data_IF_415514121103
#
_entry.id   IF_415514121103
#
_cell.length_a   1.000
_cell.length_b   1.000
_cell.length_c   1.000
_cell.angle_alpha   90.00
_cell.angle_beta   90.00
_cell.angle_gamma   90.00
#
_symmetry.space_group_name_H-M   'P 1'
#
loop_
_entity.id
_entity.type
_entity.pdbx_description
1 polymer ?
#
# COMPACT_ATOMS: atom_id res chain seq x y z
N UNK A 1 16.89 -9.57 -7.45
CA UNK A 1 16.20 -10.32 -8.71
C UNK A 1 16.35 -11.56 -8.11
N UNK A 2 17.56 -12.07 -7.61
CA UNK A 2 17.85 -14.21 -7.94
C UNK A 2 16.71 -14.31 -6.47
N UNK A 3 16.46 -13.69 -5.61
CA UNK A 3 15.49 -14.00 -4.58
C UNK A 3 14.13 -13.62 -4.98
N UNK A 4 13.79 -13.19 -5.76
CA UNK A 4 12.51 -12.83 -6.29
C UNK A 4 11.91 -14.01 -7.31
N UNK A 5 13.40 -14.29 -8.24
CA UNK A 5 12.78 -15.45 -8.92
C UNK A 5 12.74 -16.54 -8.66
N UNK A 6 13.37 -17.16 -7.16
CA UNK A 6 13.07 -18.05 -6.72
C UNK A 6 11.89 -18.17 -6.26
N UNK A 7 11.42 -17.30 -5.42
CA UNK A 7 10.06 -17.03 -4.40
C UNK A 7 9.03 -17.19 -5.80
N UNK A 8 9.26 -16.54 -6.86
CA UNK A 8 7.96 -16.80 -7.78
C UNK A 8 7.87 -18.16 -8.42
N UNK A 9 9.31 -19.14 -8.56
CA UNK A 9 9.43 -19.88 -9.04
C UNK A 9 8.59 -21.01 -8.12
N UNK A 10 9.05 -20.95 -6.88
CA UNK A 10 8.52 -21.75 -5.72
C UNK A 10 6.85 -21.44 -5.42
N UNK A 11 6.74 -20.32 -5.59
CA UNK A 11 5.24 -20.27 -5.25
C UNK A 11 4.29 -20.79 -6.43
N UNK A 12 4.53 -20.70 -7.76
CA UNK A 12 4.36 -21.12 -8.72
C UNK A 12 3.95 -23.06 -8.75
N UNK A 13 5.73 -23.50 -8.44
CA UNK A 13 5.39 -24.33 -8.58
C UNK A 13 4.95 -25.37 -7.24
N UNK A 14 4.45 -25.36 -6.50
CA UNK A 14 3.46 -25.20 -5.41
C UNK A 14 2.15 -25.28 -5.43
N UNK A 15 1.74 -24.13 -6.22
CA UNK A 15 0.15 -24.11 -7.11
C UNK A 15 -0.22 -25.15 -8.16
N UNK A 16 1.04 -25.40 -8.88
CA UNK A 16 0.79 -25.97 -10.09
C UNK A 16 0.87 -27.51 -9.35
N UNK A 17 1.40 -27.78 -8.73
CA UNK A 17 1.42 -29.20 -7.77
C UNK A 17 0.36 -29.69 -6.76
N UNK A 18 -0.10 -28.95 -6.52
CA UNK A 18 -1.36 -29.32 -5.90
C UNK A 18 -2.44 -29.54 -6.17
N UNK A 19 -2.66 -28.95 -7.90
CA UNK A 19 -3.70 -28.92 -8.94
C UNK A 19 -3.52 -30.28 -8.91
N UNK A 20 -2.09 -30.50 -9.59
CA UNK A 20 -1.99 -31.82 -10.13
C UNK A 20 -2.24 -32.86 -9.47
N UNK A 21 -1.81 -32.95 -8.24
CA UNK A 21 -2.45 -33.98 -7.01
C UNK A 21 -3.78 -34.17 -6.76
N UNK A 22 -4.67 -32.73 -6.87
CA UNK A 22 -6.14 -32.90 -7.09
C UNK A 22 -6.69 -33.63 -8.72
N UNK A 23 -6.03 -33.53 -9.77
CA UNK A 23 -6.28 -33.84 -10.95
C UNK A 23 -6.06 -35.73 -10.87
N UNK A 24 -4.97 -36.01 -10.35
CA UNK A 24 -4.42 -37.40 -10.08
C UNK A 24 -5.45 -38.25 -9.25
N UNK A 25 -6.23 -37.51 -8.32
CA UNK A 25 -6.74 -38.21 -7.12
C UNK A 25 -8.31 -38.42 -8.05
N UNK A 26 -8.85 -37.29 -8.98
CA UNK A 26 -9.68 -37.51 -10.10
C UNK A 26 -9.65 -38.40 -10.81
N UNK A 27 -8.51 -38.63 -11.85
CA UNK A 27 -8.01 -39.54 -12.59
C UNK A 27 -8.23 -41.23 -12.19
N UNK A 28 -7.55 -41.07 -10.18
CA UNK A 28 -7.30 -42.39 -10.14
C UNK A 28 -9.61 -43.00 -10.10
N UNK A 29 -10.35 -41.98 -9.20
CA UNK A 29 -11.47 -42.18 -9.36
C UNK A 29 -12.06 -42.57 -10.63
N UNK A 30 -12.30 -42.01 -11.75
CA UNK A 30 -12.36 -42.65 -12.96
C UNK A 30 -11.50 -43.74 -13.74
N UNK A 31 -10.61 -43.93 -13.67
CA UNK A 31 -9.94 -44.91 -14.98
C UNK A 31 -9.97 -46.05 -14.08
N UNK A 32 -10.83 -46.86 -13.42
CA UNK A 32 -11.04 -47.89 -13.21
C UNK A 32 -12.30 -48.03 -13.99
N UNK A 33 -13.17 -47.14 -14.77
CA UNK A 33 -14.17 -47.85 -15.78
C UNK A 33 -13.71 -48.33 -16.93
N UNK A 34 -12.22 -48.01 -17.07
CA UNK A 34 -11.66 -48.21 -18.89
C UNK A 34 -11.38 -49.63 -18.70
N UNK A 35 -11.73 -50.74 -17.59
CA UNK A 35 -12.13 -52.01 -17.39
C UNK A 35 -13.03 -52.78 -18.07
N UNK A 36 -14.04 -51.81 -18.26
CA UNK A 36 -15.37 -51.84 -19.41
C UNK A 36 -15.09 -52.14 -20.53
N UNK A 37 -14.27 -51.79 -21.06
CA UNK A 37 -13.38 -51.88 -22.63
C UNK A 37 -12.32 -52.63 -23.10
N UNK A 38 -11.82 -53.90 -21.44
CA UNK A 38 -11.21 -54.36 -21.84
C UNK A 38 -9.57 -54.40 -21.44
N UNK A 39 -9.49 -52.63 -21.42
CA UNK A 39 -7.99 -52.52 -20.74
C UNK A 39 -7.91 -52.22 -19.98
N UNK A 40 -6.35 -52.25 -19.59
CA UNK A 40 -5.72 -52.34 -18.35
C UNK A 40 -5.48 -51.03 -17.86
N UNK A 41 -6.51 -50.49 -16.61
CA UNK A 41 -6.56 -49.09 -15.88
C UNK A 41 -5.25 -48.96 -15.31
N UNK A 42 -4.07 -49.73 -14.94
CA UNK A 42 -3.16 -49.25 -14.39
C UNK A 42 -2.12 -48.61 -15.57
N UNK A 43 -2.16 -49.25 -16.83
CA UNK A 43 -1.52 -48.84 -17.62
C UNK A 43 -2.02 -47.54 -18.26
N UNK A 44 -3.00 -47.41 -18.42
CA UNK A 44 -3.89 -46.37 -18.77
C UNK A 44 -3.70 -44.92 -17.78
N UNK A 45 -4.09 -45.48 -16.74
CA UNK A 45 -3.60 -44.59 -15.16
C UNK A 45 -2.03 -43.72 -15.21
N UNK A 46 -1.12 -44.89 -15.72
CA UNK A 46 0.32 -44.26 -16.07
C UNK A 46 0.77 -43.77 -17.13
N UNK A 47 -0.11 -43.70 -18.24
CA UNK A 47 -0.12 -43.14 -19.39
C UNK A 47 -0.40 -41.88 -19.36
N UNK A 48 -2.09 -41.68 -18.74
CA UNK A 48 -2.49 -40.38 -18.87
C UNK A 48 -1.92 -39.24 -17.16
N UNK A 49 -1.69 -40.00 -16.51
CA UNK A 49 -0.67 -39.37 -15.63
C UNK A 49 0.73 -38.68 -15.77
N UNK A 50 1.18 -39.18 -16.86
CA UNK A 50 2.69 -38.67 -17.32
C UNK A 50 2.26 -37.79 -18.28
N UNK A 51 1.42 -37.95 -19.46
CA UNK A 51 0.31 -36.82 -19.42
C UNK A 51 0.72 -35.66 -18.95
N UNK A 52 -0.30 -35.78 -18.47
CA UNK A 52 -0.90 -34.90 -17.22
C UNK A 52 0.35 -33.96 -16.52
N UNK A 53 1.73 -34.58 -16.34
CA UNK A 53 2.66 -34.08 -15.75
C UNK A 53 3.62 -33.53 -16.57
N UNK A 54 3.86 -34.23 -17.96
CA UNK A 54 4.28 -33.06 -18.73
C UNK A 54 3.64 -31.88 -19.22
N UNK A 55 2.20 -31.95 -19.23
CA UNK A 55 1.68 -30.45 -19.39
C UNK A 55 1.49 -29.88 -18.19
N UNK A 56 1.34 -30.05 -16.69
CA UNK A 56 2.17 -29.74 -15.83
C UNK A 56 3.40 -28.92 -15.83
N UNK A 57 4.79 -29.43 -16.60
CA UNK A 57 5.81 -29.27 -16.71
C UNK A 57 5.72 -27.84 -17.70
N UNK A 58 5.32 -27.84 -18.86
CA UNK A 58 4.99 -27.18 -19.82
C UNK A 58 4.39 -25.78 -19.06
N UNK A 59 2.92 -25.76 -18.43
CA UNK A 59 2.14 -24.91 -17.72
C UNK A 59 2.92 -24.16 -16.78
N UNK A 60 4.07 -24.60 -15.91
CA UNK A 60 4.95 -24.28 -15.34
C UNK A 60 5.99 -23.03 -15.71
N UNK A 61 7.10 -23.64 -16.55
CA UNK A 61 7.92 -22.93 -17.29
C UNK A 61 6.70 -21.78 -17.96
N UNK A 62 5.55 -21.77 -18.86
CA UNK A 62 4.71 -20.91 -19.38
C UNK A 62 5.20 -19.45 -18.31
N UNK A 63 4.35 -20.11 -17.52
CA UNK A 63 3.73 -19.28 -16.09
C UNK A 63 4.48 -18.38 -15.52
N UNK A 64 5.80 -19.23 -15.00
CA UNK A 64 6.99 -18.23 -14.46
C UNK A 64 7.64 -17.69 -15.39
N UNK A 65 8.09 -17.88 -16.83
CA UNK A 65 8.34 -16.87 -18.04
C UNK A 65 7.64 -15.72 -17.76
N UNK A 66 6.11 -15.82 -18.14
CA UNK A 66 5.28 -14.84 -18.38
C UNK A 66 5.14 -14.16 -16.49
N UNK A 67 4.98 -14.62 -15.69
CA UNK A 67 5.35 -13.76 -14.48
C UNK A 67 6.71 -12.86 -14.26
N UNK A 68 8.09 -13.47 -14.61
CA UNK A 68 8.89 -12.61 -14.21
C UNK A 68 9.11 -11.66 -15.44
N UNK A 69 8.34 -11.84 -17.15
CA UNK A 69 8.37 -11.07 -17.87
C UNK A 69 7.49 -9.57 -17.67
N UNK A 70 6.38 -10.02 -16.84
CA UNK A 70 5.76 -8.78 -15.89
C UNK A 70 6.34 -7.65 -15.17
N UNK A 71 7.34 -8.44 -14.25
CA UNK A 71 8.00 -7.93 -12.86
C UNK A 71 8.73 -6.78 -13.63
N UNK A 72 8.57 -5.57 -13.40
CA UNK A 72 9.09 -4.47 -13.40
C UNK A 72 9.32 -3.80 -11.92
N UNK A 73 11.22 -4.09 -11.51
CA UNK A 73 11.52 -3.65 -10.36
C UNK A 73 11.79 -1.68 -10.41
N UNK A 74 11.02 -1.59 -9.61
CA UNK A 74 10.95 0.26 -9.42
C UNK A 74 12.40 0.59 -9.14
N UNK A 75 12.57 1.53 -10.23
CA UNK A 75 14.22 2.61 -10.42
C UNK A 75 14.13 2.94 -9.51
N UNK A 76 14.99 3.18 -8.12
CA UNK A 76 15.45 3.99 -7.11
C UNK A 76 14.59 5.52 -6.89
N UNK A 77 14.87 5.93 -8.41
CA UNK A 77 14.45 7.73 -8.16
C UNK A 77 12.76 7.01 -7.79
N UNK A 78 11.97 6.61 -8.65
CA UNK A 78 10.96 6.02 -7.98
C UNK A 78 10.11 5.73 -7.13
N UNK A 79 11.40 5.05 -6.24
CA UNK A 79 11.34 4.56 -5.12
C UNK A 79 11.00 5.48 -4.09
N UNK A 80 12.28 6.51 -4.02
CA UNK A 80 12.42 7.55 -3.68
C UNK A 80 11.13 8.60 -3.72
N UNK A 81 10.75 8.70 -5.13
CA UNK A 81 9.32 9.81 -5.27
C UNK A 81 8.29 9.23 -4.34
N UNK A 82 7.60 7.78 -4.70
CA UNK A 82 6.91 7.25 -3.67
C UNK A 82 7.05 7.57 -2.56
N UNK A 83 8.49 7.39 -1.45
CA UNK A 83 8.46 7.93 -0.12
C UNK A 83 8.37 9.61 -0.26
N UNK A 84 8.84 9.79 -0.65
CA UNK A 84 8.30 11.52 -0.74
C UNK A 84 7.05 11.68 -0.42
N UNK A 85 6.56 11.19 -2.00
CA UNK A 85 4.75 11.48 -1.76
C UNK A 85 4.23 10.75 -0.65
N UNK A 86 4.74 9.93 -0.27
CA UNK A 86 3.68 9.36 1.19
C UNK A 86 4.01 9.76 2.81
N UNK A 87 5.45 10.11 2.88
CA UNK A 87 5.94 11.54 3.65
C UNK A 87 4.80 13.03 4.00
N UNK A 88 4.85 13.17 2.63
CA UNK A 88 4.04 14.37 2.12
C UNK A 88 2.64 14.01 2.29
N UNK A 89 1.65 12.88 2.21
CA UNK A 89 0.97 12.83 2.92
C UNK A 89 0.42 12.56 3.62
N UNK A 90 1.23 12.36 4.54
CA UNK A 90 1.44 12.02 6.22
C UNK A 90 1.55 13.38 6.93
N UNK A 91 2.69 14.22 6.29
CA UNK A 91 2.63 15.57 7.05
C UNK A 91 1.22 16.20 6.62
N UNK A 92 1.09 16.22 5.85
CA UNK A 92 -0.61 17.04 5.50
C UNK A 92 -1.80 16.29 5.95
N UNK A 93 -1.50 15.20 6.43
CA UNK A 93 -2.73 15.07 7.27
C UNK A 93 -2.80 15.26 8.86
N UNK A 94 -1.23 14.84 8.92
CA UNK A 94 -0.89 15.21 10.73
C UNK A 94 -1.19 16.78 10.66
N UNK A 95 -0.97 17.76 9.71
CA UNK A 95 -1.02 18.78 10.14
C UNK A 95 -2.73 19.69 10.12
N UNK A 96 -3.78 18.65 9.16
CA UNK A 96 -4.96 18.41 9.52
C UNK A 96 -5.43 18.30 10.71
N UNK A 97 -4.85 17.16 11.27
CA UNK A 97 -5.45 16.65 12.59
C UNK A 97 -5.08 17.80 13.30
N UNK A 98 -3.91 18.82 13.47
CA UNK A 98 -3.67 19.43 14.19
C UNK A 98 -4.15 20.46 14.35
N UNK A 99 -4.92 21.13 13.74
CA UNK A 99 -6.25 21.70 13.48
C UNK A 99 -5.16 23.22 14.28
N UNK A 100 -4.17 23.95 13.87
CA UNK A 100 -3.11 24.62 13.99
C UNK A 100 -3.47 25.84 12.85
N UNK A 101 -4.13 27.51 12.95
CA UNK A 101 -4.06 28.11 11.79
C UNK A 101 -2.35 28.39 11.88
N UNK A 102 -1.75 28.94 10.84
CA UNK A 102 -0.80 29.63 10.23
C UNK A 102 -1.21 30.71 11.17
N UNK A 103 0.07 30.53 12.36
CA UNK A 103 -0.17 32.38 13.00
C UNK A 103 -0.24 33.13 11.84
N UNK A 104 -0.79 33.92 11.44
CA UNK A 104 -0.86 35.17 10.44
C UNK A 104 -0.37 36.08 11.52
N UNK A 105 0.93 36.90 11.40
CA UNK A 105 1.43 37.95 12.36
C UNK A 105 0.75 38.96 11.97
N UNK A 106 -0.74 39.07 12.59
CA UNK A 106 -1.76 40.41 12.59
C UNK A 106 -0.98 42.06 12.86
N UNK A 107 -0.71 42.48 11.33
CA UNK A 107 -0.37 43.60 11.55
C UNK A 107 -0.57 44.27 13.41
N UNK A 108 0.04 44.81 14.07
CA UNK A 108 -0.16 45.73 14.75
C UNK A 108 -1.28 47.36 14.40
N UNK A 109 -2.38 47.47 15.02
CA UNK A 109 -3.51 48.74 14.32
C UNK A 109 -2.66 49.64 14.28
N UNK A 110 -2.84 50.25 13.29
CA UNK A 110 -2.31 51.74 12.51
C UNK A 110 -2.83 52.48 13.98
N UNK A 111 -1.65 53.38 14.43
CA UNK A 111 -1.48 53.97 16.17
C UNK A 111 -1.48 53.21 17.25
N UNK A 112 -1.18 52.18 17.25
CA UNK A 112 -0.98 51.43 18.29
C UNK A 112 0.29 51.79 19.17
N UNK A 113 -0.02 52.26 20.01
CA UNK A 113 1.39 52.46 21.44
C UNK A 113 1.17 51.48 22.41
N UNK A 114 2.04 50.73 23.05
CA UNK A 114 2.20 49.76 24.02
C UNK A 114 2.28 50.36 25.46
N UNK A 115 2.88 51.61 25.54
CA UNK A 115 2.74 52.43 26.52
C UNK A 115 1.67 53.30 27.14
N UNK A 116 0.37 53.33 25.97
CA UNK A 116 -0.44 54.21 26.09
C UNK A 116 -1.84 53.24 25.78
N UNK A 117 -2.47 52.86 27.21
CA UNK A 117 -3.90 52.68 27.64
C UNK A 117 -4.93 52.84 26.28
N UNK A 118 -4.76 54.38 25.65
CA UNK A 118 -5.68 54.44 25.34
C UNK A 118 -6.02 54.47 23.99
N UNK A 119 -4.81 54.00 23.23
CA UNK A 119 -4.68 53.55 22.17
C UNK A 119 -4.84 52.37 21.19
N UNK A 120 -5.01 51.74 22.61
CA UNK A 120 -5.54 49.92 22.57
C UNK A 120 -7.43 50.06 22.32
N UNK A 121 -7.76 50.82 22.27
CA UNK A 121 -8.88 50.57 21.94
C UNK A 121 -9.81 50.33 22.72
N UNK A 122 -11.29 49.52 22.48
CA UNK A 122 -12.18 49.03 23.60
C UNK A 122 -12.09 47.22 22.62
N UNK A 123 -10.97 46.69 22.70
CA UNK A 123 -11.13 45.44 22.44
C UNK A 123 -11.89 44.51 23.35
N UNK A 124 -12.81 43.45 22.82
CA UNK A 124 -12.93 42.18 23.71
C UNK A 124 -12.30 41.72 24.21
N UNK A 125 -12.51 41.21 25.37
CA UNK A 125 -11.72 40.10 25.77
C UNK A 125 -11.66 38.83 25.55
N UNK A 126 -11.77 37.93 24.61
CA UNK A 126 -11.77 37.30 23.32
C UNK A 126 -11.39 37.71 22.18
N UNK A 127 -11.30 39.15 21.98
CA UNK A 127 -10.80 39.29 20.38
C UNK A 127 -9.20 39.35 20.50
N UNK A 128 -9.04 39.28 19.17
CA UNK A 128 -7.29 39.58 18.97
C UNK A 128 -6.57 41.14 19.66
N UNK A 129 -5.44 40.53 20.13
CA UNK A 129 -4.91 41.88 20.88
C UNK A 129 -4.19 42.76 19.66
N UNK A 130 -4.35 44.37 19.79
CA UNK A 130 -4.43 45.25 19.05
C UNK A 130 -2.78 45.19 18.59
N UNK A 131 -1.93 45.05 19.59
CA UNK A 131 -0.29 44.96 19.43
C UNK A 131 0.22 43.81 18.22
N UNK A 132 -0.92 42.96 17.98
CA UNK A 132 -0.27 42.41 16.46
C UNK A 132 0.34 41.11 17.25
N UNK A 133 0.31 40.73 18.49
CA UNK A 133 0.37 39.56 18.92
C UNK A 133 0.45 38.24 18.48
N UNK A 134 -0.51 38.54 17.68
CA UNK A 134 -1.49 37.00 17.43
C UNK A 134 -2.35 36.14 18.39
N UNK A 135 -1.69 36.82 20.32
CA UNK A 135 -2.43 35.98 20.93
C UNK A 135 -4.32 37.07 20.84
N UNK A 136 -5.23 36.12 21.80
CA UNK A 136 -6.36 36.61 22.26
C UNK A 136 -6.03 37.99 23.23
N UNK A 137 -6.85 38.85 23.32
CA UNK A 137 -6.57 39.90 24.69
C UNK A 137 -6.70 39.67 26.01
N UNK A 138 -7.32 38.89 26.17
CA UNK A 138 -7.22 38.40 27.63
C UNK A 138 -5.89 37.14 28.23
N UNK A 139 -4.94 36.83 27.23
CA UNK A 139 -4.10 36.10 27.33
C UNK A 139 -2.51 37.21 26.77
N UNK A 140 -2.54 38.62 26.70
CA UNK A 140 -2.00 39.59 26.56
C UNK A 140 -2.04 40.44 27.36
N UNK A 141 -2.21 41.85 26.89
CA UNK A 141 -2.28 43.05 27.14
C UNK A 141 -3.59 43.49 28.36
N UNK A 142 -4.30 42.17 28.39
CA UNK A 142 -5.69 42.17 29.05
C UNK A 142 -5.56 40.94 30.19
N UNK A 143 -4.21 40.84 30.83
CA UNK A 143 -3.69 40.09 31.71
C UNK A 143 -3.75 40.74 33.02
N UNK A 144 -4.43 40.54 33.68
CA UNK A 144 -4.89 40.85 35.22
C UNK A 144 -3.37 40.22 35.83
#
# INVERSE_FOLDING_TARGET
MRSVEKQVLLQTMDAKWREHILKLEHLRSVVGFRAYAQRDPVNEYKTESFQLFEGLLNALRGEVTEKLAHIRPLSAEEQQAMIRQMLAQQQAASAAASGKPPAAKAKAAKGFDESDPSTWGKPGRNAPCPCGSGKKFKHCHGRL
#
